data_IF_982363439340
#
_entry.id   IF_982363439340
#
_cell.length_a   1.000
_cell.length_b   1.000
_cell.length_c   1.000
_cell.angle_alpha   90.00
_cell.angle_beta   90.00
_cell.angle_gamma   90.00
#
_symmetry.space_group_name_H-M   'P 1'
#
loop_
_entity.id
_entity.type
_entity.pdbx_description
1 polymer ?
#
# COMPACT_ATOMS: atom_id res chain seq x y z
N UNK A 1 -9.31 -21.47 21.47
CA UNK A 1 -9.40 -21.10 20.27
C UNK A 1 -8.51 -21.65 19.22
N UNK A 2 -8.77 -23.05 18.86
CA UNK A 2 -8.06 -23.27 17.91
C UNK A 2 -8.37 -23.37 16.26
N UNK A 3 -7.39 -23.34 16.14
CA UNK A 3 -7.35 -23.18 14.51
C UNK A 3 -7.33 -25.03 13.98
N UNK A 4 -8.22 -25.23 13.38
CA UNK A 4 -8.10 -26.79 13.44
C UNK A 4 -8.29 -26.75 11.19
N UNK A 5 -7.16 -26.95 10.70
CA UNK A 5 -6.81 -27.49 8.76
C UNK A 5 -7.29 -28.64 9.16
N UNK A 6 -8.54 -29.38 8.24
CA UNK A 6 -8.41 -30.64 8.01
C UNK A 6 -8.19 -30.87 6.53
N UNK A 7 -7.02 -31.37 6.34
CA UNK A 7 -6.67 -31.41 4.32
C UNK A 7 -7.72 -32.89 4.29
N UNK A 8 -8.49 -32.79 3.14
CA UNK A 8 -9.01 -33.58 2.85
C UNK A 8 -7.66 -34.96 1.88
N UNK A 9 -7.77 -36.43 1.56
CA UNK A 9 -6.78 -36.66 0.65
C UNK A 9 -7.28 -36.64 -0.79
N UNK A 10 -6.87 -36.82 -1.79
CA UNK A 10 -6.84 -37.01 -3.61
C UNK A 10 -7.48 -38.52 -3.72
N UNK A 11 -8.31 -38.05 -5.01
CA UNK A 11 -8.40 -39.78 -5.27
C UNK A 11 -8.11 -39.82 -6.12
N UNK A 12 -7.13 -41.33 -7.09
CA UNK A 12 -6.58 -41.32 -8.19
C UNK A 12 -7.12 -41.45 -9.32
N UNK A 13 -6.35 -41.37 -10.78
CA UNK A 13 -7.50 -41.38 -11.68
C UNK A 13 -8.21 -42.64 -12.66
N UNK A 14 -8.88 -42.63 -13.26
CA UNK A 14 -9.24 -43.85 -14.22
C UNK A 14 -9.76 -42.97 -15.57
N UNK A 15 -9.34 -43.23 -16.66
CA UNK A 15 -9.22 -42.86 -17.91
C UNK A 15 -10.70 -43.09 -18.81
N UNK A 16 -11.17 -41.85 -19.97
CA UNK A 16 -11.90 -42.57 -21.24
C UNK A 16 -13.60 -42.20 -20.92
N UNK A 17 -13.88 -41.90 -21.87
CA UNK A 17 -13.72 -40.43 -22.54
C UNK A 17 -14.70 -39.86 -22.62
N UNK A 18 -15.40 -38.43 -23.32
CA UNK A 18 -16.34 -37.36 -24.15
C UNK A 18 -17.73 -38.15 -24.36
N UNK A 19 -18.82 -37.58 -24.59
CA UNK A 19 -18.66 -36.18 -25.59
C UNK A 19 -19.81 -34.84 -24.71
N UNK A 20 -19.57 -34.00 -25.15
CA UNK A 20 -20.61 -32.66 -25.02
C UNK A 20 -21.91 -33.12 -25.44
N UNK A 21 -22.67 -32.04 -24.97
CA UNK A 21 -22.81 -30.49 -25.51
C UNK A 21 -23.82 -30.04 -24.52
N UNK A 22 -23.14 -28.47 -25.18
CA UNK A 22 -24.12 -27.20 -24.27
C UNK A 22 -24.94 -27.03 -25.90
N UNK A 23 -25.70 -25.94 -25.52
CA UNK A 23 -26.39 -24.72 -24.37
C UNK A 23 -27.38 -24.95 -24.58
N UNK A 24 -28.10 -24.58 -23.04
CA UNK A 24 -29.50 -23.95 -23.14
C UNK A 24 -30.29 -22.89 -21.44
N UNK A 25 -30.41 -21.50 -21.91
CA UNK A 25 -30.62 -21.08 -20.95
C UNK A 25 -31.72 -20.70 -19.62
N UNK A 26 -31.54 -20.17 -18.54
CA UNK A 26 -33.06 -19.78 -17.70
C UNK A 26 -32.07 -18.96 -17.36
N UNK A 27 -32.83 -17.53 -17.24
CA UNK A 27 -32.50 -16.43 -16.89
C UNK A 27 -33.48 -16.49 -15.11
N UNK A 28 -32.84 -16.04 -13.86
CA UNK A 28 -34.49 -15.54 -13.17
C UNK A 28 -34.41 -13.82 -13.37
N UNK A 29 -35.64 -13.25 -13.10
CA UNK A 29 -35.95 -12.23 -13.70
C UNK A 29 -35.48 -10.93 -13.11
N UNK A 30 -35.09 -9.57 -14.06
CA UNK A 30 -35.19 -8.19 -13.25
C UNK A 30 -37.07 -7.48 -13.11
N UNK A 31 -36.68 -7.44 -11.31
CA UNK A 31 -37.77 -6.83 -11.19
C UNK A 31 -37.10 -4.80 -11.18
N UNK A 32 -37.56 -4.27 -12.18
CA UNK A 32 -37.44 -2.86 -11.61
C UNK A 32 -38.75 -2.39 -10.63
N UNK A 33 -38.29 -1.20 -9.91
CA UNK A 33 -38.87 -0.56 -9.89
C UNK A 33 -39.17 0.11 -8.65
N UNK A 34 -39.11 1.63 -8.31
CA UNK A 34 -39.45 2.65 -7.37
C UNK A 34 -38.45 3.06 -6.31
N UNK A 35 -37.78 4.02 -6.36
CA UNK A 35 -37.40 5.28 -5.27
C UNK A 35 -38.51 5.21 -4.11
N UNK A 36 -38.28 5.18 -3.25
CA UNK A 36 -38.57 6.28 -2.10
C UNK A 36 -37.27 6.98 -1.49
N UNK A 37 -37.99 8.61 -1.76
CA UNK A 37 -37.11 9.85 -1.04
C UNK A 37 -38.02 9.66 -0.14
N UNK A 38 -37.49 9.84 1.29
CA UNK A 38 -37.45 10.76 2.07
C UNK A 38 -38.65 9.88 3.37
N UNK A 39 -37.67 10.04 4.32
CA UNK A 39 -38.20 9.76 6.06
C UNK A 39 -38.42 8.79 7.41
N UNK A 40 -37.34 9.27 7.87
CA UNK A 40 -37.69 8.83 9.30
C UNK A 40 -37.49 7.44 10.14
N UNK A 41 -36.63 7.37 11.12
CA UNK A 41 -36.20 6.75 12.10
C UNK A 41 -36.59 7.54 13.17
N UNK A 42 -36.55 7.31 14.21
CA UNK A 42 -37.34 7.77 15.41
C UNK A 42 -36.47 8.72 16.85
N UNK A 43 -37.09 10.02 16.90
CA UNK A 43 -36.86 10.93 17.69
C UNK A 43 -35.46 10.82 18.50
N UNK A 44 -34.31 11.06 18.23
CA UNK A 44 -33.28 11.58 19.07
C UNK A 44 -33.15 13.23 18.97
N UNK A 45 -33.16 13.80 20.05
CA UNK A 45 -32.87 14.92 20.30
C UNK A 45 -31.90 15.53 19.63
N UNK A 46 -31.59 16.22 18.16
CA UNK A 46 -30.64 16.67 17.72
C UNK A 46 -29.65 17.58 18.36
N UNK A 47 -28.03 16.87 18.64
CA UNK A 47 -27.15 17.99 19.48
C UNK A 47 -27.03 18.88 19.48
N UNK A 48 -27.37 19.74 19.75
CA UNK A 48 -26.64 21.61 19.65
C UNK A 48 -25.31 22.10 19.14
N UNK A 49 -24.59 21.23 19.04
CA UNK A 49 -23.70 21.32 18.39
C UNK A 49 -23.54 20.94 16.86
N UNK A 50 -24.76 20.34 16.23
CA UNK A 50 -25.00 19.67 15.23
C UNK A 50 -25.66 20.73 14.44
N UNK A 51 -26.94 21.39 15.35
CA UNK A 51 -27.97 22.51 14.51
C UNK A 51 -27.00 23.45 14.24
N UNK A 52 -25.74 23.76 14.77
CA UNK A 52 -24.78 24.75 15.23
C UNK A 52 -24.01 24.64 13.56
N UNK A 53 -23.61 24.00 12.94
CA UNK A 53 -22.71 23.25 12.32
C UNK A 53 -23.96 23.19 11.21
N UNK A 54 -25.47 22.62 10.93
CA UNK A 54 -26.29 23.14 9.79
C UNK A 54 -26.84 24.78 9.45
N UNK A 55 -26.39 25.42 10.94
CA UNK A 55 -26.90 26.62 10.64
C UNK A 55 -25.38 27.55 9.54
N UNK A 56 -24.93 27.09 10.37
CA UNK A 56 -23.02 27.15 9.05
C UNK A 56 -23.48 27.40 7.66
N UNK A 57 -24.12 26.17 7.62
CA UNK A 57 -24.13 25.62 5.97
C UNK A 57 -25.15 26.28 5.27
N UNK A 58 -26.33 26.38 5.86
CA UNK A 58 -27.58 27.13 5.49
C UNK A 58 -27.66 28.76 5.06
N UNK A 59 -26.42 29.13 6.00
CA UNK A 59 -26.29 30.70 5.68
C UNK A 59 -24.70 31.00 4.93
N UNK A 60 -24.85 29.78 4.02
CA UNK A 60 -23.45 30.50 3.40
C UNK A 60 -24.23 30.28 1.10
N UNK A 61 -26.04 30.11 1.51
CA UNK A 61 -26.50 30.12 0.28
C UNK A 61 -27.40 31.14 -0.08
N UNK A 62 -26.86 32.31 0.32
CA UNK A 62 -27.33 33.63 -0.18
C UNK A 62 -26.35 33.87 -2.02
N UNK A 63 -26.67 33.64 -2.68
CA UNK A 63 -26.54 34.16 -4.07
C UNK A 63 -27.18 35.84 -4.32
N UNK A 64 -26.59 36.73 -4.82
CA UNK A 64 -27.25 37.98 -4.95
C UNK A 64 -28.15 38.48 -5.71
N UNK A 65 -28.96 39.13 -6.27
CA UNK A 65 -29.64 39.81 -7.17
C UNK A 65 -29.39 41.58 -7.02
N UNK A 66 -28.76 41.76 -8.15
CA UNK A 66 -28.18 42.65 -8.45
C UNK A 66 -29.19 44.20 -7.89
N UNK A 67 -28.53 44.94 -7.11
CA UNK A 67 -28.87 46.43 -7.00
C UNK A 67 -27.59 47.56 -7.21
N UNK A 68 -27.06 47.98 -7.71
CA UNK A 68 -26.51 49.22 -7.35
C UNK A 68 -26.14 50.27 -6.04
N UNK A 69 -25.18 50.02 -5.09
CA UNK A 69 -24.78 51.74 -5.32
C UNK A 69 -23.57 51.45 -4.46
N UNK A 70 -22.77 52.99 -3.99
CA UNK A 70 -21.17 52.76 -4.02
C UNK A 70 -21.17 52.94 -2.48
N UNK A 71 -19.83 52.24 -1.90
CA UNK A 71 -19.02 52.69 -1.04
C UNK A 71 -17.87 51.91 -0.69
N UNK A 72 -16.62 52.65 -0.51
CA UNK A 72 -15.09 51.90 -0.14
C UNK A 72 -15.92 51.80 1.60
N UNK A 73 -14.98 50.21 1.64
CA UNK A 73 -13.90 49.83 3.13
C UNK A 73 -13.50 48.83 3.30
N UNK A 74 -12.31 48.57 3.45
CA UNK A 74 -11.59 48.21 4.04
C UNK A 74 -12.01 46.56 4.66
N UNK A 75 -11.86 45.42 4.23
CA UNK A 75 -12.29 44.26 5.15
C UNK A 75 -10.83 42.96 4.79
N UNK A 76 -10.60 42.53 5.82
CA UNK A 76 -8.99 40.95 5.72
C UNK A 76 -9.37 40.05 4.93
N UNK A 77 -8.50 39.91 4.24
CA UNK A 77 -8.90 38.26 3.63
C UNK A 77 -9.45 37.29 4.21
N UNK A 78 -9.98 36.67 4.33
CA UNK A 78 -10.57 35.45 4.99
C UNK A 78 -9.49 34.19 5.31
N UNK A 79 -9.58 34.20 6.89
CA UNK A 79 -8.56 33.17 7.74
C UNK A 79 -8.29 32.01 6.73
N UNK A 80 -9.64 31.21 6.58
CA UNK A 80 -9.98 30.08 5.94
C UNK A 80 -8.68 29.50 4.55
N UNK A 81 -9.13 30.93 3.63
CA UNK A 81 -8.69 30.83 2.23
C UNK A 81 -6.77 30.49 2.55
N UNK A 82 -6.82 31.49 3.56
CA UNK A 82 -4.86 31.64 3.67
C UNK A 82 -4.69 30.20 4.17
N UNK A 83 -5.38 29.51 5.33
CA UNK A 83 -4.65 28.32 5.66
C UNK A 83 -4.80 27.09 4.88
N UNK A 84 -5.54 27.54 3.93
CA UNK A 84 -5.59 26.08 2.67
C UNK A 84 -4.59 26.49 1.92
N UNK A 85 -3.74 27.94 1.65
CA UNK A 85 -3.14 28.51 0.74
C UNK A 85 -1.42 28.18 1.17
N UNK A 86 -1.42 28.27 2.69
CA UNK A 86 -0.23 28.45 3.25
C UNK A 86 0.03 27.34 3.50
N UNK A 87 -0.56 26.02 3.48
CA UNK A 87 0.08 24.69 3.84
C UNK A 87 0.40 23.86 2.07
N UNK A 88 0.62 24.62 1.14
CA UNK A 88 0.61 23.88 -0.30
C UNK A 88 1.79 24.53 -1.20
N UNK A 89 2.26 25.69 -0.52
CA UNK A 89 3.08 26.74 -1.24
C UNK A 89 4.94 26.86 -0.38
N UNK A 90 5.23 25.70 0.12
CA UNK A 90 6.42 25.08 0.29
C UNK A 90 6.89 23.84 -0.34
N UNK A 91 6.61 23.52 -1.13
CA UNK A 91 7.61 22.26 -1.99
C UNK A 91 9.20 22.93 -1.44
N UNK A 92 9.85 22.31 -0.56
CA UNK A 92 11.54 23.18 -0.28
C UNK A 92 12.02 22.53 -1.89
N UNK A 93 12.56 23.53 -1.91
CA UNK A 93 13.24 23.53 -3.37
C UNK A 93 14.82 22.29 -3.42
N UNK A 94 14.04 21.24 -3.85
CA UNK A 94 14.83 20.12 -3.67
C UNK A 94 16.06 19.77 -4.59
N UNK A 95 16.98 19.76 -3.16
CA UNK A 95 18.76 19.65 -3.40
C UNK A 95 18.64 18.85 -5.23
N UNK A 96 19.42 19.23 -6.08
CA UNK A 96 19.35 17.81 -7.33
C UNK A 96 19.99 16.26 -6.25
N UNK A 97 18.91 15.44 -6.84
CA UNK A 97 19.36 14.14 -6.51
C UNK A 97 20.03 13.62 -7.22
N UNK A 98 21.44 13.07 -7.32
CA UNK A 98 22.43 12.35 -7.92
C UNK A 98 21.99 11.46 -8.68
N UNK A 99 22.15 11.32 -10.20
CA UNK A 99 21.76 10.46 -11.24
C UNK A 99 22.11 8.57 -10.69
N UNK A 100 21.85 7.85 -10.40
CA UNK A 100 21.62 6.32 -10.25
C UNK A 100 22.47 5.85 -11.17
N UNK A 101 22.94 4.50 -11.03
CA UNK A 101 23.55 3.50 -12.13
C UNK A 101 22.67 3.41 -13.12
N UNK A 102 23.19 3.28 -14.64
CA UNK A 102 22.31 3.37 -16.03
C UNK A 102 21.56 2.13 -15.94
N UNK A 103 21.69 1.20 -14.84
CA UNK A 103 20.78 0.05 -14.96
C UNK A 103 19.46 0.46 -14.34
N UNK A 104 19.88 0.77 -12.82
CA UNK A 104 18.43 1.46 -11.89
C UNK A 104 17.99 2.72 -12.60
N UNK A 105 18.51 3.63 -13.33
CA UNK A 105 17.68 4.70 -13.56
C UNK A 105 16.78 4.60 -15.02
N UNK A 106 17.38 3.06 -15.58
CA UNK A 106 16.74 2.50 -16.57
C UNK A 106 15.31 2.16 -16.20
N UNK A 107 15.27 1.21 -14.89
CA UNK A 107 14.16 0.84 -14.51
C UNK A 107 12.87 1.81 -14.07
N UNK A 108 13.58 3.19 -13.67
CA UNK A 108 12.52 3.78 -12.92
C UNK A 108 10.94 3.81 -13.91
N UNK A 109 10.19 3.90 -13.21
CA UNK A 109 8.30 3.97 -13.31
C UNK A 109 8.47 5.63 -14.20
N UNK A 110 8.01 5.23 -15.55
CA UNK A 110 8.15 6.65 -16.65
C UNK A 110 6.70 7.12 -16.70
N UNK A 111 5.79 6.51 -15.66
CA UNK A 111 4.44 6.46 -15.54
C UNK A 111 4.00 6.15 -14.48
N UNK A 112 2.44 6.69 -14.15
CA UNK A 112 1.97 6.56 -12.64
C UNK A 112 0.64 6.73 -13.21
N UNK A 113 0.21 5.83 -12.19
CA UNK A 113 -1.79 5.89 -12.20
C UNK A 113 -2.50 6.79 -10.79
N UNK A 114 -3.18 7.73 -10.87
CA UNK A 114 -3.28 8.52 -9.63
C UNK A 114 -4.45 7.55 -8.76
N UNK A 115 -5.33 7.11 -9.12
CA UNK A 115 -6.14 6.20 -8.70
C UNK A 115 -5.80 5.33 -7.97
N UNK A 116 -4.40 4.24 -8.98
CA UNK A 116 -3.78 3.68 -7.75
C UNK A 116 -2.98 3.84 -6.81
N UNK A 117 -2.53 4.95 -6.59
CA UNK A 117 -1.97 5.68 -5.73
C UNK A 117 -2.84 6.23 -4.41
N UNK A 118 -4.03 6.77 -5.11
CA UNK A 118 -5.13 6.70 -4.08
C UNK A 118 -5.65 5.53 -3.29
N UNK A 119 -5.51 4.40 -3.91
CA UNK A 119 -5.86 3.33 -3.34
C UNK A 119 -4.83 2.76 -2.23
N UNK A 120 -3.42 2.38 -2.43
CA UNK A 120 -2.38 2.57 -1.54
C UNK A 120 -2.81 3.65 -0.38
N UNK A 121 -2.59 4.62 -0.92
CA UNK A 121 -2.44 5.54 0.51
C UNK A 121 -4.02 5.80 1.36
N UNK A 122 -4.92 5.37 0.57
CA UNK A 122 -6.44 5.02 1.83
C UNK A 122 -5.81 3.54 2.10
N UNK A 123 -5.67 2.58 1.28
CA UNK A 123 -5.13 0.98 2.58
C UNK A 123 -4.23 1.09 3.52
N UNK A 124 -2.85 1.59 3.32
CA UNK A 124 -2.24 2.40 4.17
C UNK A 124 -2.86 2.48 5.55
N UNK A 125 -3.72 3.73 5.31
CA UNK A 125 -4.10 4.24 6.71
C UNK A 125 -5.38 3.61 7.01
N UNK A 126 -5.85 2.86 6.57
CA UNK A 126 -6.92 1.87 6.74
C UNK A 126 -7.06 1.08 7.96
N UNK A 127 -7.61 0.79 9.15
CA UNK A 127 -7.30 -0.27 10.19
C UNK A 127 -7.35 -0.98 10.19
N UNK A 128 -7.38 -2.12 8.78
CA UNK A 128 -6.41 -2.89 8.51
C UNK A 128 -5.31 -3.29 7.86
N UNK A 129 -4.87 -2.62 7.82
CA UNK A 129 -3.61 -1.59 6.99
C UNK A 129 -2.39 -2.01 8.02
N UNK A 130 -3.09 -0.73 9.02
CA UNK A 130 -2.50 -0.31 9.89
C UNK A 130 -2.10 -1.45 11.07
N UNK A 131 -3.16 -2.37 11.38
CA UNK A 131 -3.35 -3.78 12.92
C UNK A 131 -2.39 -4.44 12.22
N UNK A 132 -1.52 -4.44 10.93
CA UNK A 132 -0.27 -5.79 11.30
C UNK A 132 0.50 -4.71 11.20
N UNK A 133 0.98 -3.44 10.94
CA UNK A 133 2.06 -2.77 11.34
C UNK A 133 2.20 -2.51 13.25
N UNK A 134 1.20 -2.58 13.64
CA UNK A 134 1.40 -2.31 15.05
C UNK A 134 1.51 -3.49 16.01
N UNK A 135 1.11 -4.41 14.97
CA UNK A 135 1.30 -5.94 15.78
C UNK A 135 2.82 -6.62 15.60
N UNK A 136 3.59 -6.22 14.03
CA UNK A 136 4.72 -6.67 14.34
C UNK A 136 5.77 -5.45 14.89
N UNK A 137 5.37 -4.57 14.78
CA UNK A 137 6.38 -2.83 15.03
C UNK A 137 6.19 -2.03 16.18
N UNK A 138 4.80 -2.29 16.47
CA UNK A 138 4.84 -2.08 17.66
C UNK A 138 4.57 -0.19 17.60
N UNK A 139 4.09 0.39 16.65
CA UNK A 139 3.87 1.49 15.93
C UNK A 139 3.06 1.58 15.01
N UNK A 140 2.60 2.24 14.53
CA UNK A 140 1.84 3.17 12.91
C UNK A 140 2.69 3.18 12.48
N UNK A 141 2.34 2.51 11.10
CA UNK A 141 3.41 3.11 10.13
C UNK A 141 2.85 4.29 9.41
N UNK A 142 3.91 5.23 8.99
CA UNK A 142 4.28 6.41 8.36
C UNK A 142 3.58 5.72 6.75
N UNK A 143 2.03 6.52 6.72
CA UNK A 143 1.59 6.47 5.15
C UNK A 143 1.82 7.82 4.46
N UNK A 144 2.75 8.56 4.68
CA UNK A 144 3.12 10.35 3.86
C UNK A 144 3.42 10.23 3.04
N UNK A 145 4.56 9.09 2.81
CA UNK A 145 4.95 8.82 1.31
C UNK A 145 4.14 8.54 0.32
N UNK A 146 3.19 7.31 0.69
CA UNK A 146 2.24 7.02 -0.60
C UNK A 146 0.91 8.30 -0.59
N UNK A 147 0.85 9.37 0.39
CA UNK A 147 -0.09 10.62 -0.04
C UNK A 147 0.42 11.59 -1.20
N UNK A 148 1.76 11.51 -0.75
CA UNK A 148 2.52 12.50 -1.75
C UNK A 148 3.00 11.78 -2.95
N UNK A 149 2.72 10.46 -3.46
CA UNK A 149 2.60 9.68 -4.82
C UNK A 149 1.46 10.30 -5.21
N UNK A 150 0.16 10.47 -4.17
CA UNK A 150 -1.16 10.78 -4.92
C UNK A 150 -1.22 12.40 -5.08
N UNK A 151 -0.90 13.10 -4.12
CA UNK A 151 -0.44 14.69 -4.48
C UNK A 151 0.56 14.97 -5.61
N UNK A 152 1.57 13.79 -5.77
CA UNK A 152 2.24 14.34 -7.19
C UNK A 152 1.56 13.86 -8.17
N UNK A 153 0.97 12.78 -8.55
CA UNK A 153 -0.05 12.02 -9.36
C UNK A 153 -1.20 13.82 -9.77
N UNK A 154 -1.77 14.39 -8.82
CA UNK A 154 -2.63 15.20 -9.09
C UNK A 154 -2.11 16.27 -9.60
N UNK A 155 -0.94 16.95 -9.04
CA UNK A 155 -0.14 17.83 -9.41
C UNK A 155 0.06 17.72 -11.43
N UNK A 156 0.88 16.73 -11.26
CA UNK A 156 1.54 16.24 -12.50
C UNK A 156 0.53 15.70 -13.21
N UNK A 157 -0.39 15.45 -13.36
CA UNK A 157 -1.91 15.00 -14.44
C UNK A 157 -2.41 15.99 -15.65
N UNK A 158 -1.64 17.02 -15.17
CA UNK A 158 -1.97 18.29 -16.64
C UNK A 158 -0.69 17.77 -17.56
N UNK A 159 0.21 17.12 -16.95
CA UNK A 159 1.61 16.80 -18.56
C UNK A 159 1.08 16.20 -19.41
N UNK A 160 1.47 16.21 -20.00
CA UNK A 160 1.61 15.09 -21.65
C UNK A 160 2.67 14.87 -21.92
N UNK A 161 3.02 13.93 -22.43
CA UNK A 161 4.27 13.03 -23.21
C UNK A 161 5.53 13.30 -22.36
N UNK A 162 6.59 13.65 -23.08
CA UNK A 162 8.02 13.17 -22.47
C UNK A 162 8.12 14.13 -21.06
N UNK A 163 7.63 15.26 -20.77
CA UNK A 163 7.61 15.92 -19.92
C UNK A 163 7.17 15.01 -18.71
N UNK A 164 5.92 14.65 -18.66
CA UNK A 164 4.91 14.06 -17.71
C UNK A 164 5.95 12.90 -17.35
N UNK A 165 6.97 11.77 -18.41
CA UNK A 165 7.51 10.92 -17.97
C UNK A 165 8.95 10.93 -17.65
N UNK A 166 9.48 12.55 -17.33
CA UNK A 166 10.55 13.03 -16.99
C UNK A 166 10.26 13.44 -15.34
N UNK A 167 9.30 14.00 -15.52
CA UNK A 167 8.69 14.49 -13.96
C UNK A 167 8.32 13.22 -12.99
N UNK A 168 7.88 11.86 -13.71
CA UNK A 168 7.79 10.92 -12.97
C UNK A 168 9.03 10.49 -13.02
N UNK A 169 9.90 10.01 -13.80
CA UNK A 169 11.48 9.26 -12.96
C UNK A 169 11.73 10.19 -12.54
N UNK A 170 12.01 11.46 -12.33
CA UNK A 170 12.69 12.44 -11.46
C UNK A 170 11.88 12.19 -9.80
N UNK A 171 10.56 11.97 -9.81
CA UNK A 171 9.96 11.86 -8.56
C UNK A 171 10.17 10.28 -7.83
N UNK A 172 10.22 9.25 -8.33
CA UNK A 172 11.14 8.39 -8.53
C UNK A 172 11.91 7.89 -7.70
N UNK A 173 13.06 8.66 -8.82
CA UNK A 173 14.66 9.00 -8.21
C UNK A 173 14.61 9.33 -6.83
N UNK A 174 13.93 10.17 -6.68
CA UNK A 174 13.89 11.42 -5.41
C UNK A 174 13.37 10.10 -3.76
N UNK A 175 12.20 9.23 -4.73
CA UNK A 175 11.66 7.98 -3.56
C UNK A 175 12.84 7.32 -3.30
N UNK A 176 13.76 6.67 -4.35
CA UNK A 176 14.42 5.70 -4.00
C UNK A 176 16.06 6.17 -3.31
N UNK A 177 16.16 7.63 -3.68
CA UNK A 177 17.04 8.36 -2.60
C UNK A 177 17.07 8.02 -1.18
N UNK A 178 15.39 8.90 -1.02
CA UNK A 178 15.44 8.95 0.28
C UNK A 178 14.71 7.64 1.15
N UNK A 179 15.06 6.49 0.51
CA UNK A 179 14.49 5.37 1.34
C UNK A 179 15.87 4.51 1.67
N UNK A 180 16.94 4.48 0.43
CA UNK A 180 18.48 3.86 0.29
C UNK A 180 19.48 4.44 0.74
N UNK A 181 19.46 6.35 0.49
CA UNK A 181 20.60 6.93 0.48
C UNK A 181 20.12 7.75 1.36
N UNK A 182 18.94 7.75 2.06
CA UNK A 182 19.44 9.47 2.83
C UNK A 182 19.84 9.23 4.46
N UNK A 183 20.60 10.11 4.93
CA UNK A 183 21.73 10.03 6.15
C UNK A 183 20.63 9.27 7.31
N UNK A 184 20.88 8.34 7.71
CA UNK A 184 20.68 6.84 8.55
C UNK A 184 20.21 6.16 8.35
N UNK A 185 19.97 5.96 6.84
CA UNK A 185 19.47 4.71 6.14
C UNK A 185 20.62 3.88 5.70
N UNK A 186 20.46 2.88 6.04
CA UNK A 186 22.30 1.38 5.13
C UNK A 186 21.05 0.80 4.17
N UNK A 187 21.53 1.02 3.03
CA UNK A 187 20.60 -0.11 1.78
C UNK A 187 22.08 -0.84 1.72
N UNK A 188 21.46 -2.20 1.62
CA UNK A 188 22.78 -3.45 0.82
C UNK A 188 23.46 -3.15 0.24
N UNK A 189 23.33 -1.60 -0.60
CA UNK A 189 24.54 -1.73 -2.12
C UNK A 189 25.61 -0.85 -1.29
N UNK A 190 25.95 -0.16 -0.08
CA UNK A 190 26.36 -0.01 0.99
C UNK A 190 27.70 -0.87 1.64
N UNK A 191 27.12 -2.49 0.95
CA UNK A 191 27.79 -3.44 2.11
C UNK A 191 28.23 -4.57 0.55
N UNK A 192 27.24 -4.21 -0.58
CA UNK A 192 27.64 -5.63 -1.39
C UNK A 192 27.26 -4.57 -2.61
N UNK A 193 28.44 -5.03 -3.42
CA UNK A 193 28.69 -3.94 -4.88
C UNK A 193 28.23 -4.87 -6.25
N UNK A 194 27.64 -3.87 -7.45
CA UNK A 194 27.04 -4.97 -8.39
C UNK A 194 28.43 -5.55 -9.17
N UNK A 195 28.37 -6.83 -9.60
CA UNK A 195 29.16 -7.40 -10.41
C UNK A 195 29.05 -6.36 -12.16
N UNK A 196 30.82 -6.12 -12.24
CA UNK A 196 30.58 -5.59 -13.84
C UNK A 196 30.82 -6.75 -14.36
N UNK A 197 31.41 -7.61 -14.14
CA UNK A 197 31.25 -9.14 -15.30
C UNK A 197 30.51 -10.52 -14.98
N UNK A 198 30.19 -11.32 -15.90
CA UNK A 198 29.30 -12.65 -15.50
C UNK A 198 30.72 -13.37 -14.81
N UNK A 199 29.96 -14.16 -13.68
CA UNK A 199 30.79 -15.13 -12.72
C UNK A 199 31.03 -16.44 -13.78
N UNK A 200 32.56 -16.58 -13.81
CA UNK A 200 32.71 -17.89 -14.61
C UNK A 200 32.12 -19.15 -14.15
N UNK A 201 31.96 -20.05 -15.31
CA UNK A 201 31.28 -21.20 -15.17
C UNK A 201 31.89 -22.09 -14.25
N UNK A 202 31.38 -22.34 -13.01
CA UNK A 202 31.79 -23.39 -12.29
C UNK A 202 32.37 -22.96 -10.99
N UNK A 203 32.60 -21.54 -10.95
CA UNK A 203 32.92 -20.80 -9.73
C UNK A 203 32.34 -20.77 -9.03
N UNK A 204 30.85 -20.65 -8.88
CA UNK A 204 30.06 -20.57 -7.81
C UNK A 204 29.11 -21.41 -7.75
N UNK A 205 29.08 -21.59 -6.74
CA UNK A 205 27.18 -23.39 -6.38
C UNK A 205 28.10 -24.43 -7.19
N UNK A 206 29.14 -24.68 -7.19
CA UNK A 206 29.79 -25.75 -7.89
C UNK A 206 29.63 -27.04 -6.88
N UNK A 207 29.60 -27.35 -5.44
CA UNK A 207 29.37 -28.36 -4.75
C UNK A 207 27.91 -28.57 -4.95
N UNK A 208 27.85 -30.09 -5.40
CA UNK A 208 26.74 -31.12 -4.99
C UNK A 208 26.09 -30.98 -3.80
N UNK A 209 24.53 -30.41 -3.20
CA UNK A 209 24.17 -30.61 -2.61
C UNK A 209 23.71 -31.97 -2.39
N UNK A 210 24.09 -32.89 -1.72
CA UNK A 210 24.03 -33.45 -1.05
C UNK A 210 22.59 -34.16 -0.72
N UNK A 211 21.35 -34.10 -1.77
CA UNK A 211 19.96 -34.42 -0.48
C UNK A 211 19.99 -35.65 -0.19
N UNK A 212 19.80 -35.42 1.03
CA UNK A 212 19.81 -36.38 2.24
C UNK A 212 18.82 -37.50 1.62
N UNK A 213 19.27 -38.47 1.04
CA UNK A 213 18.07 -39.58 0.98
C UNK A 213 17.52 -40.36 2.08
N UNK A 214 17.60 -40.09 3.35
CA UNK A 214 16.82 -40.31 4.55
C UNK A 214 15.57 -40.13 3.84
N UNK A 215 14.42 -41.39 4.67
CA UNK A 215 13.16 -41.36 4.81
C UNK A 215 12.68 -40.61 5.49
N UNK A 216 11.24 -39.80 5.50
CA UNK A 216 10.97 -38.43 6.37
C UNK A 216 10.98 -38.87 7.95
N UNK A 217 10.40 -40.15 8.19
CA UNK A 217 10.40 -40.76 9.35
C UNK A 217 11.69 -41.42 10.35
N UNK A 218 13.04 -41.53 9.27
CA UNK A 218 14.32 -41.35 9.64
C UNK A 218 14.98 -40.17 10.07
N UNK A 219 14.34 -39.36 8.95
CA UNK A 219 15.07 -38.00 9.62
C UNK A 219 14.34 -37.63 10.72
N UNK A 220 12.87 -37.25 11.09
CA UNK A 220 12.29 -37.42 12.33
C UNK A 220 12.67 -38.01 13.81
N UNK A 221 12.96 -38.86 13.77
CA UNK A 221 14.11 -39.98 14.74
C UNK A 221 15.16 -39.58 15.17
N UNK A 222 15.99 -39.12 14.05
CA UNK A 222 17.20 -38.72 14.24
C UNK A 222 17.66 -37.37 14.42
N UNK A 223 16.56 -36.04 14.12
CA UNK A 223 16.26 -34.69 14.64
C UNK A 223 15.79 -34.74 16.26
N UNK A 224 14.94 -35.69 16.32
CA UNK A 224 14.32 -36.04 17.48
C UNK A 224 15.26 -36.20 18.48
N UNK A 225 16.50 -37.56 18.55
CA UNK A 225 17.69 -38.03 18.72
C UNK A 225 18.49 -36.94 19.44
N UNK A 226 18.77 -35.98 18.05
CA UNK A 226 20.07 -34.56 18.06
C UNK A 226 19.01 -33.41 19.30
N UNK A 227 17.92 -33.56 19.17
CA UNK A 227 17.16 -32.27 20.13
C UNK A 227 17.39 -32.96 21.96
N UNK A 228 17.17 -34.29 21.88
CA UNK A 228 17.50 -35.25 23.31
C UNK A 228 18.46 -35.01 23.75
N UNK A 229 19.96 -34.85 22.56
CA UNK A 229 21.15 -34.93 22.98
C UNK A 229 21.39 -33.50 23.91
N UNK A 230 21.01 -32.67 22.61
CA UNK A 230 21.18 -30.99 23.16
C UNK A 230 20.37 -30.63 24.13
N UNK A 231 19.62 -31.18 24.51
CA UNK A 231 18.50 -30.76 25.80
C UNK A 231 19.35 -31.77 27.39
N UNK A 232 20.13 -32.93 26.45
CA UNK A 232 21.08 -33.18 28.03
C UNK A 232 22.34 -32.44 28.32
N UNK A 233 23.50 -32.22 26.92
CA UNK A 233 24.20 -31.44 27.39
C UNK A 233 24.29 -30.36 27.91
N UNK A 234 22.74 -29.39 27.32
CA UNK A 234 22.51 -28.12 28.17
C UNK A 234 22.25 -28.30 29.63
N UNK A 235 22.10 -29.81 30.14
CA UNK A 235 21.56 -30.42 31.55
C UNK A 235 20.26 -30.24 32.30
N UNK A 236 19.63 -30.08 30.75
CA UNK A 236 18.29 -29.70 31.34
C UNK A 236 17.13 -31.48 31.88
N UNK A 237 17.89 -32.34 32.05
CA UNK A 237 17.87 -34.17 32.22
C UNK A 237 17.95 -33.67 33.34
N UNK A 238 18.89 -33.25 34.00
CA UNK A 238 18.90 -33.58 35.67
C UNK A 238 18.30 -32.38 36.52
N UNK A 239 16.93 -33.24 36.46
CA UNK A 239 15.87 -32.87 37.47
C UNK A 239 14.95 -34.37 37.66
N UNK A 240 15.34 -34.86 38.42
CA UNK A 240 14.24 -35.98 39.34
C UNK A 240 15.54 -36.31 40.34
#
# INVERSE_FOLDING_TARGET
MGWLWTSSPPKPPTDQPSPSPSPTSALPPASSSLIPNSSQAPNEPVDPEIQKLLDLFNKSDDTPKSSSSTSSSNQPPSALTSWLSSKFSSAPEALPVPPLDPVSESLLPTEMSCRQAFDQAWSCNSLGGQWNAVYRHGEMRSCSHLWDDFWFCMRTKSFSGTIKENAVREHYRRKEYEKYYAPGTHSSEEIWEAREHKVAPGTAFSEAIEIAQVDDDEWRKLEDERRRKIRQDLGYEKKS
#
